data_IF_900679550529
#
_entry.id   IF_900679550529
#
_cell.length_a   1.000
_cell.length_b   1.000
_cell.length_c   1.000
_cell.angle_alpha   90.00
_cell.angle_beta   90.00
_cell.angle_gamma   90.00
#
_symmetry.space_group_name_H-M   'P 1'
#
loop_
_entity.id
_entity.type
_entity.pdbx_description
1 polymer ?
#
# COMPACT_ATOMS: atom_id res chain seq x y z
N UNK A 1 12.51 4.20 1.03
CA UNK A 1 11.69 4.00 1.45
C UNK A 1 11.00 4.83 2.89
N UNK A 2 9.69 5.45 2.49
CA UNK A 2 9.42 6.29 3.59
C UNK A 2 8.37 5.37 4.31
N UNK A 3 7.99 4.73 5.46
CA UNK A 3 6.58 4.07 5.96
C UNK A 3 6.49 4.76 7.08
N UNK A 4 6.64 6.35 7.49
CA UNK A 4 6.32 6.74 8.04
C UNK A 4 4.62 6.96 8.61
N UNK A 5 4.01 6.69 7.80
CA UNK A 5 2.60 6.90 8.18
C UNK A 5 1.54 5.84 7.76
N UNK A 6 2.42 4.24 7.53
CA UNK A 6 2.08 3.18 6.91
C UNK A 6 1.88 2.61 8.06
N UNK A 7 0.32 2.00 8.02
CA UNK A 7 0.19 0.87 9.04
C UNK A 7 -0.73 -0.35 8.08
N UNK A 8 -0.13 -1.56 8.84
CA UNK A 8 -0.17 -2.91 8.03
C UNK A 8 -1.34 -3.58 9.31
N UNK A 9 -2.26 -3.84 9.04
CA UNK A 9 -2.76 -4.93 9.35
C UNK A 9 -2.67 -6.53 9.36
N UNK A 10 -3.40 -6.84 10.44
CA UNK A 10 -2.34 -8.42 10.86
C UNK A 10 -2.88 -9.08 9.74
N UNK A 11 -1.56 -10.12 9.43
CA UNK A 11 -1.76 -10.89 8.28
C UNK A 11 -2.07 -10.16 6.83
N UNK A 12 -1.68 -8.62 6.86
CA UNK A 12 -1.08 -8.68 5.15
C UNK A 12 0.16 -8.91 4.86
N UNK A 13 0.63 -8.85 4.14
CA UNK A 13 2.13 -9.26 3.22
C UNK A 13 2.49 -8.15 2.13
N UNK A 14 3.32 -7.89 2.21
CA UNK A 14 3.99 -7.14 1.52
C UNK A 14 5.00 -7.22 0.91
N UNK A 15 5.17 -7.47 -0.62
CA UNK A 15 6.68 -8.39 -0.93
C UNK A 15 8.06 -7.39 -0.96
N UNK A 16 9.00 -7.68 -1.23
CA UNK A 16 10.02 -7.05 -0.24
C UNK A 16 10.73 -5.85 -1.51
N UNK A 17 10.09 -6.14 -2.66
CA UNK A 17 10.42 -5.19 -3.94
C UNK A 17 9.29 -4.39 -4.18
N UNK A 18 8.41 -4.02 -3.17
CA UNK A 18 7.09 -3.09 -3.67
C UNK A 18 7.47 -1.82 -2.61
N UNK A 19 6.91 -0.66 -3.15
CA UNK A 19 7.11 0.45 -2.69
C UNK A 19 5.70 1.15 -2.18
N UNK A 20 6.19 1.81 -0.84
CA UNK A 20 5.07 2.09 -0.06
C UNK A 20 5.41 3.23 0.47
N UNK A 21 4.42 4.71 0.14
CA UNK A 21 5.14 6.05 0.64
C UNK A 21 3.58 6.14 1.52
N UNK A 22 4.22 7.25 2.52
CA UNK A 22 3.38 8.01 2.99
C UNK A 22 1.91 7.79 3.66
N UNK A 23 0.81 8.20 3.73
CA UNK A 23 0.05 7.96 4.74
C UNK A 23 -1.20 6.92 3.83
N UNK A 24 -0.64 5.56 4.37
CA UNK A 24 -1.03 4.12 3.48
C UNK A 24 -1.89 3.36 4.75
N UNK A 25 -2.92 3.05 4.68
CA UNK A 25 -3.65 1.89 5.57
C UNK A 25 -3.59 0.64 4.69
N UNK A 26 -3.69 -0.49 5.36
CA UNK A 26 -3.33 -1.91 4.36
C UNK A 26 -4.07 -2.90 5.42
N UNK A 27 -5.74 -3.00 4.91
CA UNK A 27 -6.34 -4.10 5.62
C UNK A 27 -5.73 -5.42 5.57
N UNK A 28 -6.65 -5.94 6.63
CA UNK A 28 -5.98 -7.54 7.19
C UNK A 28 -6.61 -8.61 6.12
N UNK A 29 -5.40 -9.19 6.18
CA UNK A 29 -5.12 -10.22 4.99
C UNK A 29 -4.84 -10.11 3.47
N UNK A 30 -4.37 -8.77 3.17
CA UNK A 30 -4.70 -8.20 1.85
C UNK A 30 -2.87 -8.85 1.85
N UNK A 31 -2.71 -8.46 0.31
CA UNK A 31 -1.40 -8.31 -0.50
C UNK A 31 -0.75 -7.80 -0.99
N UNK A 32 0.50 -6.59 -0.78
CA UNK A 32 1.24 -6.21 -1.99
C UNK A 32 2.34 -7.08 -2.55
N UNK A 33 2.36 -7.19 -4.13
CA UNK A 33 3.15 -8.03 -4.66
C UNK A 33 4.46 -7.18 -5.33
N UNK A 34 4.94 -8.14 -5.85
CA UNK A 34 6.68 -7.20 -6.26
C UNK A 34 6.15 -6.02 -7.11
N UNK A 35 6.93 -5.26 -6.93
CA UNK A 35 7.10 -4.31 -8.00
C UNK A 35 5.86 -3.54 -7.50
N UNK A 36 5.07 -3.40 -6.96
CA UNK A 36 3.74 -3.31 -6.74
C UNK A 36 4.17 -1.51 -6.13
N UNK A 37 3.91 -0.05 -6.67
CA UNK A 37 3.82 0.75 -6.01
C UNK A 37 2.47 1.47 -5.15
N UNK A 38 2.43 2.25 -3.57
CA UNK A 38 1.37 2.83 -3.67
C UNK A 38 1.89 3.64 -2.54
N UNK A 39 1.21 4.82 -3.52
CA UNK A 39 1.55 6.02 -2.74
C UNK A 39 0.57 7.03 -2.34
N UNK A 40 0.97 7.18 -1.29
CA UNK A 40 -0.15 8.08 0.01
C UNK A 40 0.48 9.38 0.23
N UNK A 41 1.18 10.07 -0.45
CA UNK A 41 1.68 11.73 0.17
C UNK A 41 1.54 12.17 -0.47
N UNK A 42 0.43 12.61 -1.67
CA UNK A 42 -0.52 13.51 -1.72
C UNK A 42 -2.13 13.61 -0.94
N UNK A 43 -2.54 12.10 -0.55
CA UNK A 43 -3.96 12.00 -0.34
C UNK A 43 -3.94 10.44 0.88
N UNK A 44 -4.39 10.33 1.81
CA UNK A 44 -4.49 8.95 2.33
C UNK A 44 -5.28 7.74 1.17
N UNK A 45 -4.38 6.95 1.27
CA UNK A 45 -4.62 5.45 0.76
C UNK A 45 -5.00 4.37 1.78
N UNK A 46 -6.22 4.06 1.52
CA UNK A 46 -7.14 2.89 2.09
C UNK A 46 -7.45 1.45 1.21
N UNK A 47 -6.38 1.03 1.70
CA UNK A 47 -6.43 -1.11 0.78
C UNK A 47 -7.54 -1.74 1.59
N UNK A 48 -8.64 -2.10 1.37
CA UNK A 48 -9.57 -2.94 1.79
C UNK A 48 -8.73 -4.26 2.71
N UNK A 49 -9.65 -4.76 3.32
CA UNK A 49 -9.58 -6.51 3.54
C UNK A 49 -9.22 -7.29 2.23
N UNK A 50 -8.64 -8.33 2.52
CA UNK A 50 -8.10 -9.23 1.31
C UNK A 50 -8.44 -9.11 0.01
N UNK A 51 -7.92 -7.61 -0.39
CA UNK A 51 -7.21 -7.21 -1.21
C UNK A 51 -6.11 -7.42 -1.74
N UNK A 52 -5.82 -7.55 -3.27
CA UNK A 52 -4.39 -7.63 -3.87
C UNK A 52 -3.90 -7.03 -4.61
N UNK A 53 -3.05 -6.12 -4.38
CA UNK A 53 -2.06 -5.64 -5.33
C UNK A 53 -1.32 -5.98 -6.39
N UNK A 54 -1.68 -6.53 -7.15
CA UNK A 54 -0.91 -6.94 -8.18
C UNK A 54 0.81 -6.58 -8.88
N UNK A 55 1.50 -7.37 -9.42
CA UNK A 55 2.76 -6.67 -9.59
C UNK A 55 2.88 -5.56 -10.57
N UNK A 56 3.79 -4.57 -10.11
CA UNK A 56 3.67 -3.75 -11.19
C UNK A 56 2.41 -2.94 -11.14
N UNK A 57 1.78 -2.97 -9.95
CA UNK A 57 0.39 -2.02 -9.91
C UNK A 57 0.87 -0.84 -9.62
N UNK A 58 0.36 0.40 -9.38
CA UNK A 58 0.20 1.44 -9.44
C UNK A 58 -0.81 2.39 -8.35
N UNK A 59 -0.80 2.80 -7.53
CA UNK A 59 -1.91 3.21 -6.62
C UNK A 59 -1.43 4.31 -6.28
N UNK A 60 -2.27 5.39 -6.51
CA UNK A 60 -1.56 6.76 -6.22
C UNK A 60 -3.41 7.95 -6.16
N UNK A 61 -3.40 8.59 -5.43
CA UNK A 61 -4.61 9.03 -5.34
C UNK A 61 -3.82 10.99 -5.19
N UNK A 62 -4.26 11.76 -6.08
CA UNK A 62 -3.92 13.06 -5.74
C UNK A 62 -4.99 13.96 -5.02
N UNK A 63 -4.78 14.59 -4.76
CA UNK A 63 -5.49 15.96 -3.83
C UNK A 63 -6.21 17.34 -4.52
N UNK A 64 -7.22 17.03 -5.15
CA UNK A 64 -7.44 18.23 -6.32
C UNK A 64 -8.41 18.76 -5.03
#
# INVERSE_FOLDING_TARGET
>A
MNYKNVKIAEGARIAKQSVILGNVTIGRDSCVLYYAVIRGDDAPVVIGEETNIQENCTIHVSHN
#
